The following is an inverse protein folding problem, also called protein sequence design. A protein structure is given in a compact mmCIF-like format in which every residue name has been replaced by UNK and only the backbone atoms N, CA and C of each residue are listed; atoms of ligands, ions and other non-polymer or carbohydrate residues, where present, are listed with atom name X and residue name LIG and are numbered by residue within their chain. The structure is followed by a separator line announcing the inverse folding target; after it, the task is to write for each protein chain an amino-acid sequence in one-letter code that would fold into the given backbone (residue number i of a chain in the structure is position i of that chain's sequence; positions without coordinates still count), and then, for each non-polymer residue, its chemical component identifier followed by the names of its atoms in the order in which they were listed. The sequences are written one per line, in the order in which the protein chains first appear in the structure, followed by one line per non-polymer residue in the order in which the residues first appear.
data_IF_334602679997
#
_entry.id   IF_334602679997
#
_cell.length_a   1.000
_cell.length_b   1.000
_cell.length_c   1.000
_cell.angle_alpha   90.00
_cell.angle_beta   90.00
_cell.angle_gamma   90.00
#
_symmetry.space_group_name_H-M   'P 1'
#
loop_
_entity.id
_entity.type
_entity.pdbx_description
1 polymer ?
#
# COMPACT_ATOMS: atom_id res chain seq x y z
N UNK A 1 -9.55 -23.22 -24.44
CA UNK A 1 -8.80 -22.48 -23.75
C UNK A 1 -8.72 -21.21 -23.86
N UNK A 2 -9.51 -20.57 -22.33
CA UNK A 2 -9.64 -19.35 -22.43
C UNK A 2 -8.58 -18.21 -21.94
N UNK A 3 -8.21 -18.01 -22.87
CA UNK A 3 -7.14 -16.71 -23.14
C UNK A 3 -7.87 -15.62 -22.00
N UNK A 4 -7.07 -15.55 -20.99
CA UNK A 4 -7.34 -14.69 -19.45
C UNK A 4 -6.29 -13.53 -20.57
N UNK A 5 -6.95 -12.32 -20.92
CA UNK A 5 -5.77 -10.80 -21.13
C UNK A 5 -5.37 -11.11 -19.39
N UNK A 6 -4.43 -11.01 -19.44
CA UNK A 6 -3.61 -10.25 -18.07
C UNK A 6 -3.18 -8.80 -18.91
N UNK A 7 -3.31 -7.95 -18.51
CA UNK A 7 -3.22 -6.93 -18.48
C UNK A 7 -1.81 -5.89 -18.09
N UNK A 8 -1.62 -6.35 -16.18
CA UNK A 8 -1.36 -5.65 -15.67
C UNK A 8 -0.73 -6.87 -14.68
N UNK A 9 0.58 -7.26 -13.80
CA UNK A 9 0.67 -7.53 -13.39
C UNK A 9 1.86 -6.77 -11.91
N UNK A 10 1.53 -7.38 -10.68
CA UNK A 10 2.17 -6.58 -9.37
C UNK A 10 2.79 -7.36 -8.59
N UNK A 11 3.99 -7.10 -8.07
CA UNK A 11 4.34 -7.56 -7.06
C UNK A 11 4.30 -6.78 -5.50
N UNK A 12 4.04 -8.12 -4.83
CA UNK A 12 3.82 -7.73 -3.42
C UNK A 12 5.36 -8.39 -2.72
N UNK A 13 6.57 -7.10 -1.94
CA UNK A 13 7.68 -7.88 -1.38
C UNK A 13 7.03 -8.28 0.29
N UNK A 14 7.89 -9.69 0.16
CA UNK A 14 7.84 -10.40 1.04
C UNK A 14 7.87 -9.52 2.98
N UNK A 15 6.83 -10.19 4.02
CA UNK A 15 6.70 -9.73 4.77
C UNK A 15 7.69 -9.23 5.94
N UNK A 16 9.01 -9.75 5.56
CA UNK A 16 10.27 -9.79 6.42
C UNK A 16 10.68 -8.85 6.25
N UNK A 17 10.49 -8.15 5.15
CA UNK A 17 11.31 -6.78 4.87
C UNK A 17 11.15 -5.53 5.92
N UNK A 18 12.29 -4.80 6.50
CA UNK A 18 12.29 -3.97 7.44
C UNK A 18 13.74 -3.51 7.40
N UNK A 19 13.24 -2.28 6.34
CA UNK A 19 13.97 -1.11 6.47
C UNK A 19 14.55 -0.15 7.45
N UNK A 20 13.81 0.56 8.77
CA UNK A 20 14.09 0.36 9.36
C UNK A 20 14.24 -0.32 10.89
N UNK A 21 14.46 -1.17 10.52
CA UNK A 21 15.46 -2.22 11.93
C UNK A 21 16.56 -1.38 12.27
N UNK A 22 17.07 -1.68 13.57
CA UNK A 22 18.21 -1.14 14.15
C UNK A 22 19.51 -2.26 13.47
N UNK A 23 18.70 -3.50 13.54
CA UNK A 23 20.08 -4.50 12.33
C UNK A 23 20.43 -4.28 11.46
N UNK A 24 22.19 -3.76 11.16
CA UNK A 24 22.19 -3.54 9.86
C UNK A 24 22.59 -4.30 8.94
N UNK A 25 22.19 -5.64 9.01
CA UNK A 25 22.15 -6.77 8.34
C UNK A 25 20.46 -6.92 7.57
N UNK A 26 19.72 -6.70 8.18
CA UNK A 26 18.13 -6.89 8.48
C UNK A 26 17.93 -6.12 6.97
N UNK A 27 18.13 -4.25 7.47
CA UNK A 27 18.32 -3.18 6.44
C UNK A 27 19.09 -3.63 5.17
N UNK A 28 20.09 -3.84 4.93
CA UNK A 28 21.29 -4.27 4.24
C UNK A 28 20.16 -5.54 3.31
N UNK A 29 19.96 -6.42 3.67
CA UNK A 29 18.84 -7.90 2.96
C UNK A 29 18.06 -6.98 2.92
N UNK A 30 16.98 -6.10 3.30
CA UNK A 30 15.82 -5.83 2.69
C UNK A 30 15.71 -4.73 1.35
N UNK A 31 16.87 -4.02 1.56
CA UNK A 31 17.34 -3.26 0.47
C UNK A 31 17.45 -4.00 -0.82
N UNK A 32 18.62 -5.53 -0.79
CA UNK A 32 18.33 -6.23 -1.81
C UNK A 32 17.60 -6.85 -2.03
N UNK A 33 16.89 -7.36 -1.43
CA UNK A 33 15.77 -8.06 -1.90
C UNK A 33 14.77 -7.10 -2.86
N UNK A 34 14.66 -5.64 -2.06
CA UNK A 34 13.39 -5.01 -3.10
C UNK A 34 14.20 -5.03 -4.22
N UNK A 35 15.60 -4.37 -4.04
CA UNK A 35 16.16 -3.95 -5.50
C UNK A 35 15.98 -5.45 -6.53
N UNK A 36 16.15 -6.67 -6.20
CA UNK A 36 16.37 -7.78 -6.77
C UNK A 36 14.86 -8.06 -7.28
N UNK A 37 13.85 -8.11 -6.33
CA UNK A 37 12.37 -8.08 -7.44
C UNK A 37 12.00 -6.85 -8.38
N UNK A 38 12.45 -5.51 -8.21
CA UNK A 38 12.07 -4.15 -8.89
C UNK A 38 12.83 -4.95 -9.91
N UNK A 39 14.58 -5.56 -10.21
CA UNK A 39 15.01 -5.37 -11.50
C UNK A 39 14.15 -6.85 -12.03
N UNK A 40 13.93 -7.60 -11.27
CA UNK A 40 13.05 -9.39 -11.58
C UNK A 40 11.67 -8.85 -12.72
N UNK A 41 11.11 -7.58 -11.54
CA UNK A 41 9.38 -7.24 -11.88
C UNK A 41 9.54 -6.53 -13.77
N UNK A 42 10.96 -5.44 -12.97
CA UNK A 42 10.91 -5.25 -14.58
C UNK A 42 11.39 -6.05 -15.95
N UNK A 43 12.30 -6.53 -15.74
CA UNK A 43 12.26 -8.48 -16.69
C UNK A 43 11.25 -8.92 -17.13
N UNK A 44 10.29 -9.16 -16.09
CA UNK A 44 8.86 -9.85 -16.31
C UNK A 44 7.97 -9.18 -17.04
N UNK A 45 7.74 -7.47 -17.14
CA UNK A 45 6.70 -6.58 -17.59
C UNK A 45 6.04 -6.04 -16.58
N UNK A 46 6.29 -6.62 -15.06
CA UNK A 46 5.56 -6.19 -14.05
C UNK A 46 5.41 -4.52 -14.19
N UNK A 47 3.73 -4.06 -13.76
CA UNK A 47 3.60 -2.82 -13.21
C UNK A 47 4.45 -2.07 -12.09
N UNK A 48 4.32 -2.77 -10.92
CA UNK A 48 5.17 -2.06 -9.60
C UNK A 48 5.17 -3.16 -8.65
N UNK A 49 5.98 -3.21 -7.78
CA UNK A 49 6.34 -3.71 -6.30
C UNK A 49 6.11 -2.91 -5.50
N UNK A 50 4.72 -3.28 -4.69
CA UNK A 50 4.55 -2.57 -2.97
C UNK A 50 5.29 -3.48 -2.05
N UNK A 51 5.23 -2.70 -1.26
CA UNK A 51 5.91 -3.13 0.40
C UNK A 51 5.95 -2.08 1.24
N UNK A 52 5.50 -3.01 2.69
CA UNK A 52 5.39 -1.94 3.95
C UNK A 52 6.86 -2.12 4.40
N UNK A 53 7.23 -0.30 4.38
CA UNK A 53 8.70 -0.05 5.26
C UNK A 53 9.11 -0.70 6.19
N UNK A 54 8.44 -1.44 7.47
CA UNK A 54 9.12 -2.22 8.73
C UNK A 54 8.45 -1.41 9.68
N UNK A 55 8.94 -1.79 10.14
CA UNK A 55 8.81 -1.28 11.69
C UNK A 55 10.27 -0.74 13.15
N UNK A 56 10.06 0.72 13.36
CA UNK A 56 10.72 1.23 13.89
C UNK A 56 10.91 1.12 15.42
N UNK A 57 10.66 -0.22 16.20
CA UNK A 57 10.30 -0.35 17.51
C UNK A 57 11.77 -0.86 18.62
N UNK A 58 12.40 -0.79 17.44
CA UNK A 58 14.02 -0.90 18.38
C UNK A 58 14.91 0.67 18.51
N UNK A 59 14.13 1.51 17.29
CA UNK A 59 15.06 2.84 17.18
C UNK A 59 14.40 3.94 17.21
N UNK A 60 13.04 3.75 17.67
CA UNK A 60 11.93 5.33 17.74
C UNK A 60 11.55 5.47 16.36
N UNK A 61 10.39 6.19 16.07
CA UNK A 61 9.61 6.65 15.01
C UNK A 61 10.55 7.68 13.93
N UNK A 62 11.14 8.43 14.57
CA UNK A 62 12.30 9.75 13.94
C UNK A 62 13.32 9.03 13.05
N UNK A 63 14.02 7.69 14.26
CA UNK A 63 15.16 7.34 13.30
C UNK A 63 14.70 6.67 12.44
N UNK A 64 13.41 5.38 12.46
CA UNK A 64 13.03 4.89 11.57
C UNK A 64 12.76 5.29 10.71
N UNK A 65 12.22 6.48 10.43
CA UNK A 65 11.96 7.08 8.97
C UNK A 65 13.29 7.40 8.44
N UNK A 66 14.38 7.97 8.86
CA UNK A 66 15.71 8.34 8.33
C UNK A 66 16.62 6.95 7.66
N UNK A 67 16.15 5.86 8.84
CA UNK A 67 16.71 4.84 7.89
C UNK A 67 15.62 4.22 6.88
N UNK A 68 14.15 4.53 6.75
CA UNK A 68 13.56 3.87 5.30
C UNK A 68 14.13 4.47 4.38
N UNK A 69 14.44 6.25 4.70
CA UNK A 69 14.52 7.10 3.67
C UNK A 69 16.11 6.65 2.81
N UNK A 70 16.84 6.83 3.77
CA UNK A 70 18.13 5.52 3.43
C UNK A 70 18.12 4.44 2.83
N UNK A 71 17.33 3.79 3.33
CA UNK A 71 17.15 2.40 2.32
C UNK A 71 16.22 2.62 0.99
N UNK A 72 15.08 3.59 0.92
CA UNK A 72 14.91 3.96 -0.32
C UNK A 72 15.74 4.82 -1.81
N UNK A 73 16.32 5.65 -1.40
CA UNK A 73 17.87 5.89 -1.64
C UNK A 73 18.51 4.48 -2.05
N UNK A 74 19.03 4.14 -1.54
CA UNK A 74 19.80 2.87 -1.83
C UNK A 74 19.40 1.58 -2.84
N UNK A 75 17.93 1.83 -3.00
CA UNK A 75 17.41 1.02 -3.25
C UNK A 75 16.50 1.64 -4.65
N UNK A 76 16.80 2.74 -5.03
CA UNK A 76 16.46 3.66 -6.34
C UNK A 76 17.94 3.94 -6.79
N UNK A 77 19.17 4.01 -6.48
CA UNK A 77 20.05 4.11 -6.73
C UNK A 77 20.67 3.08 -7.90
N UNK A 78 20.57 4.24 -9.12
CA UNK A 78 21.43 3.69 -10.53
C UNK A 78 19.99 2.73 -10.66
N UNK A 79 18.82 3.01 -10.45
CA UNK A 79 17.58 1.88 -10.95
C UNK A 79 17.05 2.48 -12.25
N UNK A 80 16.77 1.67 -13.37
CA UNK A 80 16.31 2.27 -14.46
C UNK A 80 14.93 1.59 -15.28
N UNK A 81 14.66 0.75 -14.19
CA UNK A 81 14.04 -0.41 -14.58
C UNK A 81 12.51 0.16 -14.61
N UNK A 82 11.75 -0.71 -15.44
CA UNK A 82 10.05 0.11 -15.57
C UNK A 82 8.73 -0.30 -14.41
N UNK A 83 9.48 -1.45 -13.52
CA UNK A 83 8.27 -1.80 -12.54
C UNK A 83 8.92 -0.66 -11.75
N UNK A 84 7.64 -0.10 -10.79
CA UNK A 84 7.55 0.78 -10.12
C UNK A 84 7.61 0.69 -8.61
N UNK A 85 8.53 1.28 -7.76
CA UNK A 85 8.18 1.11 -6.52
C UNK A 85 7.33 1.94 -5.60
N UNK A 86 6.19 0.86 -4.95
CA UNK A 86 5.19 1.70 -3.97
C UNK A 86 5.33 1.57 -2.59
N UNK A 87 5.43 2.16 -1.82
CA UNK A 87 5.22 2.32 -0.46
C UNK A 87 3.66 1.93 0.17
N UNK A 88 3.18 1.02 0.34
CA UNK A 88 2.28 0.86 1.08
C UNK A 88 1.98 1.14 2.51
N UNK A 89 0.88 1.80 2.51
CA UNK A 89 -0.06 2.45 3.87
C UNK A 89 -0.12 1.36 4.64
N UNK A 90 0.88 0.87 6.05
CA UNK A 90 0.35 0.28 6.92
C UNK A 90 -0.69 0.65 7.83
N UNK A 91 -1.04 -0.95 8.73
CA UNK A 91 -2.10 -0.64 9.18
C UNK A 91 -1.92 0.03 10.84
N UNK A 92 -0.69 0.61 11.21
CA UNK A 92 -0.03 1.06 12.68
C UNK A 92 -0.06 -0.22 13.43
N UNK A 93 0.20 -1.08 13.37
CA UNK A 93 0.47 -2.62 14.27
C UNK A 93 2.14 -1.79 15.04
N UNK A 94 1.99 -1.53 16.17
CA UNK A 94 2.80 -1.24 17.06
C UNK A 94 3.56 0.17 16.82
N UNK A 95 4.81 -0.19 16.21
CA UNK A 95 6.03 0.85 15.64
C UNK A 95 6.16 0.55 14.23
N UNK A 96 5.34 0.86 13.54
CA UNK A 96 5.42 0.09 11.92
C UNK A 96 5.64 1.43 11.21
N UNK A 97 6.17 1.97 10.36
CA UNK A 97 6.57 3.17 9.64
C UNK A 97 5.73 3.02 8.28
N UNK A 98 4.88 4.50 8.21
CA UNK A 98 3.94 4.51 6.99
C UNK A 98 2.41 4.05 7.43
N UNK A 99 2.00 4.32 8.77
CA UNK A 99 0.89 4.32 9.36
C UNK A 99 -0.12 5.54 8.81
N UNK A 100 0.83 6.90 8.94
CA UNK A 100 -0.18 8.03 8.24
C UNK A 100 0.19 8.60 7.13
N UNK A 101 -0.45 9.14 6.64
CA UNK A 101 -0.51 10.01 5.04
C UNK A 101 1.00 11.44 5.19
N UNK A 102 0.82 11.65 6.47
CA UNK A 102 2.18 12.57 6.52
C UNK A 102 3.45 11.73 6.85
N UNK A 103 3.86 10.60 7.08
CA UNK A 103 5.02 9.46 7.74
C UNK A 103 5.05 9.22 5.82
N UNK A 104 3.95 8.86 5.15
CA UNK A 104 4.59 8.61 3.76
C UNK A 104 5.11 9.63 2.72
N UNK A 105 4.49 10.86 3.19
CA UNK A 105 4.59 11.69 2.35
C UNK A 105 6.00 12.43 3.11
N UNK A 106 6.52 12.45 4.59
CA UNK A 106 8.19 12.52 4.58
C UNK A 106 8.53 11.44 3.93
N UNK A 107 8.53 9.97 4.10
CA UNK A 107 9.47 9.93 3.18
C UNK A 107 9.84 10.04 1.75
N UNK A 108 8.42 10.20 1.08
CA UNK A 108 8.46 10.37 -0.57
C UNK A 108 9.65 11.45 -0.68
N UNK A 109 9.05 12.36 0.38
CA UNK A 109 10.00 13.98 0.25
C UNK A 109 11.36 14.04 0.70
N UNK A 110 11.67 13.18 1.14
CA UNK A 110 13.18 12.75 1.90
C UNK A 110 13.81 11.87 0.95
N UNK A 111 13.13 11.43 0.18
CA UNK A 111 14.21 10.50 -0.70
C UNK A 111 14.61 11.03 -1.87
N UNK A 112 15.78 10.83 -2.51
CA UNK A 112 16.37 11.53 -3.76
C UNK A 112 15.63 11.52 -4.87
N UNK A 113 14.85 10.44 -5.32
CA UNK A 113 14.20 10.03 -6.30
C UNK A 113 12.98 9.76 -5.45
N UNK A 114 12.10 10.12 -4.59
CA UNK A 114 10.82 10.03 -4.29
C UNK A 114 9.72 10.31 -4.71
N UNK A 115 9.39 11.31 -6.04
CA UNK A 115 8.85 11.41 -6.92
C UNK A 115 8.84 10.50 -7.79
N UNK A 116 9.45 9.37 -8.00
CA UNK A 116 9.35 8.31 -8.70
C UNK A 116 8.52 7.38 -8.24
N UNK A 117 8.49 7.12 -6.79
CA UNK A 117 7.86 5.81 -5.75
C UNK A 117 6.27 6.36 -5.97
N UNK A 118 5.73 5.15 -5.72
CA UNK A 118 4.67 5.47 -5.87
C UNK A 118 3.36 5.20 -4.80
N UNK A 119 2.33 5.02 -4.55
CA UNK A 119 1.79 4.88 -3.11
C UNK A 119 1.07 3.53 -3.65
N UNK A 120 1.09 2.57 -2.73
CA UNK A 120 -0.61 1.86 -2.74
C UNK A 120 -0.76 1.86 -1.37
N UNK A 121 -2.72 2.27 -1.47
CA UNK A 121 -2.85 2.73 -0.65
C UNK A 121 -4.11 1.31 -0.18
N UNK A 122 -3.90 0.61 0.88
CA UNK A 122 -5.18 -0.55 1.36
C UNK A 122 -6.06 0.22 2.12
N UNK A 123 -7.50 -0.46 1.84
CA UNK A 123 -8.48 0.31 2.56
C UNK A 123 -8.58 -0.51 4.10
N UNK A 124 -8.17 -1.81 4.10
CA UNK A 124 -8.12 -1.89 5.44
C UNK A 124 -7.14 -1.53 6.63
N UNK A 125 -5.65 -1.36 5.88
CA UNK A 125 -4.98 -0.56 6.41
C UNK A 125 -4.97 0.88 7.09
N UNK A 126 -5.73 1.42 5.83
CA UNK A 126 -5.52 3.11 6.44
C UNK A 126 -7.03 2.71 7.48
N UNK A 127 -7.98 2.17 7.70
CA UNK A 127 -9.43 1.95 8.31
C UNK A 127 -8.85 1.53 9.69
N UNK A 128 -7.75 0.65 9.59
CA UNK A 128 -6.94 0.19 11.30
C UNK A 128 -6.09 1.53 11.60
N UNK A 129 -5.42 2.09 10.78
CA UNK A 129 -4.77 3.84 11.00
C UNK A 129 -5.70 5.58 11.59
N UNK A 130 -7.02 4.93 11.13
CA UNK A 130 -7.53 5.85 11.69
C UNK A 130 -8.53 6.58 10.73
N UNK A 131 -8.12 6.47 9.17
CA UNK A 131 -8.45 7.06 8.18
C UNK A 131 -10.32 6.14 7.86
N UNK A 132 -11.12 6.63 8.03
CA UNK A 132 -12.43 6.32 8.11
C UNK A 132 -12.99 6.42 6.51
N UNK A 133 -13.48 4.70 6.10
CA UNK A 133 -14.16 4.67 5.44
C UNK A 133 -15.19 3.97 4.60
N UNK A 134 -16.44 3.96 6.08
CA UNK A 134 -17.84 3.56 6.29
C UNK A 134 -18.44 4.23 5.38
N UNK A 135 -18.47 5.77 5.46
CA UNK A 135 -19.37 6.43 4.53
C UNK A 135 -19.43 7.23 3.25
N UNK A 136 -19.85 7.94 2.41
CA UNK A 136 -19.52 8.33 1.19
C UNK A 136 -18.35 9.85 2.17
N UNK A 137 -19.12 10.54 2.94
CA UNK A 137 -18.16 11.81 3.53
C UNK A 137 -16.69 11.36 4.14
N UNK A 138 -17.05 10.63 4.74
CA UNK A 138 -15.61 10.00 5.30
C UNK A 138 -14.50 9.29 4.36
N UNK A 139 -15.39 8.62 3.37
CA UNK A 139 -14.61 8.44 1.83
C UNK A 139 -14.18 9.87 1.50
N UNK A 140 -14.91 10.49 0.90
CA UNK A 140 -14.37 11.64 0.41
C UNK A 140 -13.50 12.62 0.91
N UNK A 141 -13.36 13.04 2.39
CA UNK A 141 -12.61 13.03 3.31
C UNK A 141 -11.42 12.70 3.40
N UNK A 142 -11.49 11.32 3.54
CA UNK A 142 -9.81 10.87 3.13
C UNK A 142 -9.12 10.61 2.09
N UNK A 143 -10.05 10.30 0.69
CA UNK A 143 -9.43 10.47 -0.27
C UNK A 143 -8.79 12.41 -0.43
N UNK A 144 -9.59 13.07 -0.06
CA UNK A 144 -9.06 14.75 -0.05
C UNK A 144 -8.23 14.95 0.80
N UNK A 145 -8.04 14.27 1.86
CA UNK A 145 -6.97 14.50 3.28
C UNK A 145 -5.56 13.91 2.42
N UNK A 146 -6.10 12.32 1.74
CA UNK A 146 -4.35 12.22 0.66
C UNK A 146 -4.23 12.90 -0.30
N UNK A 147 -4.79 13.72 -0.92
CA UNK A 147 -4.55 14.18 -1.86
C UNK A 147 -3.92 15.44 -1.67
N UNK A 148 -3.98 15.73 -0.36
CA UNK A 148 -3.90 17.38 0.06
C UNK A 148 -1.80 16.90 0.79
N UNK A 149 -2.00 16.27 1.24
CA UNK A 149 -0.58 15.38 2.08
C UNK A 149 0.15 15.00 1.20
N UNK A 150 -0.07 13.86 0.38
CA UNK A 150 0.82 13.13 -0.90
C UNK A 150 0.56 13.71 -1.87
N UNK A 151 -0.96 13.98 -2.75
CA UNK A 151 -0.87 14.21 -4.15
C UNK A 151 -1.78 13.13 -4.44
N UNK A 152 -2.50 12.47 -4.97
CA UNK A 152 -3.58 11.64 -6.50
C UNK A 152 -2.53 11.30 -7.35
N UNK A 153 -1.51 11.83 -7.95
CA UNK A 153 -0.56 11.39 -8.74
C UNK A 153 0.30 10.72 -8.09
N UNK A 154 0.70 10.38 -7.14
CA UNK A 154 0.92 9.49 -6.37
C UNK A 154 0.76 7.92 -6.51
N UNK A 155 -1.07 7.85 -6.08
CA UNK A 155 -1.60 6.64 -5.99
C UNK A 155 -1.83 6.35 -7.03
N UNK A 156 -0.78 4.64 -7.00
CA UNK A 156 -1.06 3.67 -8.21
C UNK A 156 -1.96 2.24 -8.11
N UNK A 157 -2.19 2.28 -7.08
CA UNK A 157 -3.13 1.30 -6.80
C UNK A 157 -3.41 1.00 -5.43
N UNK A 158 -4.74 0.58 -5.37
CA UNK A 158 -6.00 0.16 -4.45
C UNK A 158 -5.65 -1.09 -3.81
N UNK A 159 -5.48 -1.31 -2.69
CA UNK A 159 -5.99 -2.71 -2.43
C UNK A 159 -7.22 -2.58 -1.55
N UNK A 160 -7.96 -3.24 -2.53
CA UNK A 160 -10.06 -3.00 -1.39
C UNK A 160 -10.04 -4.33 -0.59
N UNK A 161 -9.67 -4.17 0.12
CA UNK A 161 -9.64 -5.21 1.57
C UNK A 161 -10.79 -4.45 2.39
N UNK A 162 -11.92 -5.38 3.09
CA UNK A 162 -13.26 -4.99 3.97
C UNK A 162 -11.56 -5.47 5.62
N UNK A 163 -12.57 -5.03 6.77
CA UNK A 163 -11.54 -5.12 7.98
C UNK A 163 -12.75 -6.06 8.62
N UNK A 164 -12.10 -7.33 9.27
CA UNK A 164 -12.50 -7.76 10.18
C UNK A 164 -12.29 -6.85 11.93
N UNK A 165 -11.21 -6.00 11.81
CA UNK A 165 -10.62 -5.05 12.75
C UNK A 165 -11.61 -4.15 13.15
N UNK A 166 -11.74 -3.28 14.07
CA UNK A 166 -12.64 -1.96 14.33
C UNK A 166 -12.18 -0.84 14.10
N UNK A 167 -12.14 -0.21 13.61
CA UNK A 167 -11.71 1.92 13.54
C UNK A 167 -10.92 2.01 14.30
N UNK A 168 -9.62 2.19 13.65
CA UNK A 168 -8.14 2.81 14.37
C UNK A 168 -8.19 2.22 15.46
N UNK A 169 -8.07 0.74 15.42
CA UNK A 169 -7.81 -0.57 16.15
C UNK A 169 -5.92 -0.76 16.09
N UNK A 170 -5.42 0.07 14.84
CA UNK A 170 -4.05 -0.63 14.60
C UNK A 170 -3.85 -1.75 14.83
N UNK A 171 -4.71 -3.07 13.81
CA UNK A 171 -4.79 -4.16 13.68
C UNK A 171 -5.28 -4.63 12.41
N UNK A 172 -4.24 -5.38 11.88
CA UNK A 172 -3.86 -6.01 9.98
C UNK A 172 -5.15 -7.30 10.14
N UNK A 173 -6.28 -7.07 9.67
CA UNK A 173 -6.95 -8.05 9.55
C UNK A 173 -8.00 -7.70 8.57
N UNK A 174 -7.68 -8.42 7.47
CA UNK A 174 -8.32 -8.05 6.19
C UNK A 174 -9.82 -9.58 6.45
N UNK A 175 -10.91 -9.03 5.55
CA UNK A 175 -12.03 -9.40 5.57
C UNK A 175 -12.86 -9.06 4.08
N UNK A 176 -13.93 -10.23 3.73
CA UNK A 176 -14.41 -10.19 2.40
C UNK A 176 -15.41 -8.82 2.71
N UNK A 177 -15.40 -8.37 0.96
CA UNK A 177 -16.19 -6.91 0.92
C UNK A 177 -17.74 -6.72 1.32
N UNK A 178 -17.98 -6.26 2.28
CA UNK A 178 -19.23 -5.95 2.94
C UNK A 178 -19.39 -6.91 4.49
N UNK A 179 -18.76 -7.65 4.17
CA UNK A 179 -18.55 -8.58 5.60
C UNK A 179 -17.77 -7.82 6.82
N UNK A 180 -17.02 -6.97 6.81
CA UNK A 180 -16.20 -6.27 7.58
C UNK A 180 -17.25 -5.24 8.56
N UNK A 181 -16.15 -4.53 8.86
CA UNK A 181 -16.24 -2.91 9.45
C UNK A 181 -16.25 -1.74 8.69
N UNK A 182 -15.81 -1.67 7.31
CA UNK A 182 -15.85 -0.69 6.34
C UNK A 182 -17.23 -0.64 5.63
N UNK A 183 -17.90 -1.72 4.97
CA UNK A 183 -18.97 -2.27 4.83
C UNK A 183 -19.09 -1.42 2.88
N UNK A 184 -20.21 -2.12 2.62
CA UNK A 184 -19.83 -1.91 0.78
C UNK A 184 -20.55 -0.37 0.36
N UNK A 185 -21.07 0.56 1.55
CA UNK A 185 -21.56 1.99 1.17
C UNK A 185 -19.96 2.32 1.12
N UNK A 186 -19.23 2.42 1.70
CA UNK A 186 -17.69 3.03 1.46
C UNK A 186 -17.12 2.41 0.23
N UNK A 187 -17.02 1.16 -0.09
CA UNK A 187 -16.80 0.43 -1.33
C UNK A 187 -17.38 1.45 -2.49
N UNK A 188 -18.50 1.15 -1.97
CA UNK A 188 -19.40 1.79 -3.45
C UNK A 188 -18.81 3.55 -3.94
N UNK A 189 -18.63 3.98 -2.99
CA UNK A 189 -17.92 5.27 -2.74
C UNK A 189 -16.89 5.66 -3.33
N UNK A 190 -15.63 4.79 -2.73
CA UNK A 190 -14.52 5.13 -2.86
C UNK A 190 -13.93 4.38 -4.79
N UNK A 191 -14.65 3.69 -4.72
CA UNK A 191 -14.67 3.02 -6.84
C UNK A 191 -15.37 3.58 -7.32
N UNK A 192 -16.07 4.39 -6.83
CA UNK A 192 -16.71 5.51 -8.02
C UNK A 192 -16.45 6.54 -8.12
N UNK A 193 -14.86 6.78 -7.74
CA UNK A 193 -14.56 8.36 -7.78
C UNK A 193 -14.06 8.09 -8.90
N UNK A 194 -14.16 9.10 -9.86
CA UNK A 194 -13.83 9.63 -11.08
C UNK A 194 -11.96 10.24 -10.84
N UNK A 195 -12.13 10.81 -9.83
CA UNK A 195 -10.63 11.03 -9.83
C UNK A 195 -9.39 9.82 -9.82
N UNK A 196 -10.20 8.68 -9.10
CA UNK A 196 -9.58 7.19 -8.83
C UNK A 196 -9.97 6.74 -9.44
N UNK A 197 -9.95 6.71 -11.29
CA UNK A 197 -10.31 5.98 -12.18
C UNK A 197 -9.07 5.53 -13.43
N UNK A 198 -8.33 6.22 -12.92
CA UNK A 198 -6.59 5.79 -13.41
C UNK A 198 -6.26 4.35 -12.70
N UNK A 199 -6.29 4.35 -11.10
CA UNK A 199 -6.22 3.48 -10.30
C UNK A 199 -6.29 2.06 -9.90
N UNK A 200 -5.48 0.96 -10.31
CA UNK A 200 -5.65 -0.21 -10.03
C UNK A 200 -6.58 -0.98 -8.79
N UNK A 201 -7.17 -2.01 -8.86
CA UNK A 201 -7.57 -2.37 -7.86
C UNK A 201 -7.26 -3.93 -7.61
N UNK A 202 -6.85 -4.03 -6.39
CA UNK A 202 -6.28 -5.09 -6.13
C UNK A 202 -6.82 -5.66 -5.19
N UNK A 203 -7.42 -7.34 -4.55
CA UNK A 203 -7.70 -7.70 -3.78
C UNK A 203 -6.68 -8.82 -2.73
N UNK A 204 -6.96 -8.64 -1.78
CA UNK A 204 -5.83 -9.23 -0.77
C UNK A 204 -6.93 -10.00 0.16
N UNK A 205 -8.47 -10.32 0.34
CA UNK A 205 -9.12 -10.96 0.92
C UNK A 205 -8.37 -12.22 1.26
N UNK A 206 -9.60 -12.90 2.41
CA UNK A 206 -8.78 -14.77 2.92
C UNK A 206 -9.32 -15.06 1.62
N UNK A 207 -8.22 -16.14 1.87
CA UNK A 207 -8.14 -16.97 0.09
C UNK A 207 -9.07 -18.28 0.57
N UNK A 208 -10.24 -17.93 0.33
CA UNK A 208 -11.31 -19.09 0.02
C UNK A 208 -12.24 -19.34 -0.82
N UNK A 209 -13.71 -19.70 -0.83
CA UNK A 209 -14.17 -19.60 -1.98
C UNK A 209 -15.11 -18.43 -2.23
N UNK A 210 -14.62 -17.80 -1.26
CA UNK A 210 -15.53 -16.07 -0.92
C UNK A 210 -14.61 -14.97 -2.09
N UNK A 211 -13.31 -15.13 -2.34
CA UNK A 211 -12.59 -14.55 -2.59
C UNK A 211 -13.35 -14.27 -4.11
N UNK A 212 -13.85 -15.11 -5.30
CA UNK A 212 -14.65 -15.30 -6.34
C UNK A 212 -15.51 -14.28 -6.03
N UNK A 213 -16.36 -14.11 -4.81
CA UNK A 213 -17.46 -13.40 -5.08
C UNK A 213 -17.11 -12.19 -4.51
N UNK A 214 -15.80 -11.30 -3.90
CA UNK A 214 -15.71 -10.52 -3.95
C UNK A 214 -15.09 -9.75 -5.00
N UNK A 215 -14.58 -10.60 -6.25
CA UNK A 215 -14.24 -10.24 -7.01
C UNK A 215 -15.04 -9.52 -7.94
N UNK A 216 -16.66 -10.20 -7.90
CA UNK A 216 -17.56 -9.76 -9.04
C UNK A 216 -18.58 -8.66 -7.73
N UNK A 217 -18.41 -8.31 -6.67
CA UNK A 217 -18.76 -7.26 -6.14
C UNK A 217 -18.09 -6.19 -6.60
N UNK A 218 -16.90 -6.26 -6.63
CA UNK A 218 -15.87 -5.17 -7.10
C UNK A 218 -16.24 -4.87 -8.39
N UNK A 219 -16.19 -5.34 -9.61
CA UNK A 219 -16.09 -5.30 -10.84
C UNK A 219 -18.26 -4.75 -10.73
N UNK A 220 -19.23 -4.99 -10.04
CA UNK A 220 -20.38 -4.22 -9.97
C UNK A 220 -20.15 -2.91 -9.35
N UNK A 221 -19.43 -2.66 -8.40
CA UNK A 221 -19.13 -1.29 -8.10
C UNK A 221 -18.69 -0.56 -8.73
N UNK A 222 -18.22 -0.65 -9.84
CA UNK A 222 -17.18 -0.05 -10.96
C UNK A 222 -18.15 0.37 -11.50
#
# INVERSE_FOLDING_TARGET
MFQCKIERAYIHAPYFINLASSEKHIRLNSINVIRDELERGSALGCRALMFHPGSAKDVGQEKGIKLVIEGLDRIMDGYTGSCQLLIEISAGAGAVIGDSFEEIASLLDGANRGAEIGVCFDTQHAFASGYDLRTDSSVRKTIKDFDRTIGLECLVVLHVNDSMSEFNSHKDRHEHLGNGKIGLEGFKTLVGLKSLSHVDLILETPDDNLRRKDLLVLKNLR
#
